data_IF_123561143890
#
_entry.id   IF_123561143890
#
_cell.length_a   1.000
_cell.length_b   1.000
_cell.length_c   1.000
_cell.angle_alpha   90.00
_cell.angle_beta   90.00
_cell.angle_gamma   90.00
#
_symmetry.space_group_name_H-M   'P 1'
#
loop_
_entity.id
_entity.type
_entity.pdbx_description
1 polymer ?
#
# COMPACT_ATOMS: atom_id res chain seq x y z
N UNK A 1 -6.63 -29.76 2.64
CA UNK A 1 -6.55 -28.80 3.65
C UNK A 1 -8.03 -28.32 3.56
N UNK A 2 -8.18 -27.35 4.69
CA UNK A 2 -9.70 -27.10 5.16
C UNK A 2 -10.02 -26.02 4.03
N UNK A 3 -10.72 -25.23 3.40
CA UNK A 3 -10.79 -24.49 2.29
C UNK A 3 -10.86 -22.49 3.34
N UNK A 4 -11.49 -23.12 4.21
CA UNK A 4 -11.34 -21.33 5.16
C UNK A 4 -9.86 -21.53 5.33
N UNK A 5 -8.49 -22.19 5.77
CA UNK A 5 -7.30 -22.27 5.71
C UNK A 5 -6.56 -21.61 4.86
N UNK A 6 -6.86 -22.10 3.39
CA UNK A 6 -6.64 -21.60 2.52
C UNK A 6 -6.68 -20.53 2.27
N UNK A 7 -8.18 -20.09 2.18
CA UNK A 7 -8.65 -18.37 2.32
C UNK A 7 -7.53 -17.60 3.00
N UNK A 8 -7.37 -17.88 4.54
CA UNK A 8 -6.65 -17.23 5.39
C UNK A 8 -5.66 -16.82 4.95
N UNK A 9 -4.84 -17.96 4.41
CA UNK A 9 -3.46 -18.32 3.90
C UNK A 9 -3.05 -17.18 2.72
N UNK A 10 -4.21 -16.96 1.97
CA UNK A 10 -4.78 -16.44 0.54
C UNK A 10 -4.16 -15.08 0.82
N UNK A 11 -5.76 -14.69 1.73
CA UNK A 11 -5.12 -13.64 2.01
C UNK A 11 -4.40 -12.97 2.99
N UNK A 12 -3.69 -13.31 3.96
CA UNK A 12 -2.45 -13.16 4.59
C UNK A 12 -1.06 -13.15 3.50
N UNK A 13 -1.21 -13.31 2.74
CA UNK A 13 -0.13 -13.25 1.59
C UNK A 13 -0.45 -12.13 0.72
N UNK A 14 -1.85 -11.56 0.34
CA UNK A 14 -2.17 -10.59 -0.39
C UNK A 14 -1.92 -9.29 0.73
N UNK A 15 -2.18 -9.56 2.08
CA UNK A 15 -1.66 -8.46 3.26
C UNK A 15 -0.24 -7.73 2.69
N UNK A 16 0.87 -8.80 3.00
CA UNK A 16 1.95 -8.62 2.52
C UNK A 16 2.40 -7.70 1.24
N UNK A 17 1.89 -8.26 0.29
CA UNK A 17 1.56 -7.34 -0.81
C UNK A 17 1.28 -6.42 -0.79
N UNK A 18 0.28 -5.93 0.14
CA UNK A 18 -0.55 -4.52 0.01
C UNK A 18 0.48 -3.46 0.71
N UNK A 19 1.64 -4.31 2.05
CA UNK A 19 2.27 -3.45 3.14
C UNK A 19 3.66 -3.21 1.94
N UNK A 20 3.88 -4.09 0.98
CA UNK A 20 4.98 -3.83 0.48
C UNK A 20 4.67 -2.39 -0.45
N UNK A 21 3.50 -2.47 -1.48
CA UNK A 21 2.82 -1.28 -2.22
C UNK A 21 2.74 -0.14 -1.29
N UNK A 22 2.34 -0.12 0.37
CA UNK A 22 2.01 0.86 0.86
C UNK A 22 3.70 1.66 1.08
N UNK A 23 4.57 0.93 1.27
CA UNK A 23 5.49 0.65 1.66
C UNK A 23 6.90 1.80 0.65
N UNK A 24 6.36 0.86 -0.93
CA UNK A 24 7.13 2.09 -1.98
C UNK A 24 6.59 3.51 -1.69
N UNK A 25 4.97 3.14 -1.78
CA UNK A 25 4.54 4.77 -1.51
C UNK A 25 4.90 5.35 -0.67
N UNK A 26 5.10 5.39 0.91
CA UNK A 26 5.73 6.14 1.73
C UNK A 26 6.95 6.48 1.96
N UNK A 27 7.96 5.29 0.80
CA UNK A 27 9.36 5.80 0.83
C UNK A 27 9.47 6.92 -0.50
N UNK A 28 8.15 7.29 -1.96
CA UNK A 28 8.26 7.95 -2.33
C UNK A 28 8.16 9.18 -1.87
N UNK A 29 7.04 8.96 -1.29
CA UNK A 29 6.85 10.78 -0.24
C UNK A 29 7.65 10.91 0.52
N UNK A 30 8.07 9.97 1.29
CA UNK A 30 9.61 10.55 2.42
C UNK A 30 10.51 11.36 1.81
N UNK A 31 10.72 10.64 0.62
CA UNK A 31 12.37 11.38 -0.13
C UNK A 31 11.66 12.88 -0.88
N UNK A 32 10.46 12.67 -1.20
CA UNK A 32 9.57 13.91 -1.80
C UNK A 32 8.91 15.13 -1.07
N UNK A 33 8.80 14.85 0.51
CA UNK A 33 7.96 15.74 1.18
C UNK A 33 8.04 15.24 2.80
N UNK A 34 9.27 15.00 3.30
CA UNK A 34 9.75 14.76 4.28
C UNK A 34 10.54 16.46 4.58
N UNK A 35 10.27 17.45 5.18
CA UNK A 35 10.21 18.92 5.46
C UNK A 35 10.11 19.16 4.36
N UNK A 36 10.52 20.50 4.25
CA UNK A 36 9.81 22.07 3.37
C UNK A 36 11.25 22.67 2.50
N UNK A 37 11.40 21.45 1.77
CA UNK A 37 12.68 21.88 0.74
C UNK A 37 12.04 23.14 -1.01
N UNK A 38 12.14 24.36 -0.34
CA UNK A 38 11.67 25.06 -1.02
C UNK A 38 12.68 26.50 -1.33
N UNK A 39 12.71 26.87 -2.54
CA UNK A 39 13.86 27.89 -2.80
C UNK A 39 13.34 29.50 -2.28
N UNK A 40 14.42 30.35 -2.36
CA UNK A 40 14.34 31.52 -1.14
C UNK A 40 13.06 32.02 -2.35
N UNK A 41 12.39 31.72 -2.59
CA UNK A 41 10.89 32.38 -3.24
C UNK A 41 9.72 31.69 -2.66
N UNK A 42 10.06 30.36 -1.93
CA UNK A 42 8.79 29.54 -0.81
C UNK A 42 8.44 28.53 -2.30
N UNK A 43 8.84 28.61 -3.56
CA UNK A 43 8.24 27.58 -4.51
C UNK A 43 9.73 26.19 -4.22
N UNK A 44 8.91 24.96 -4.44
CA UNK A 44 9.72 24.02 -4.43
C UNK A 44 10.79 24.11 -5.19
N UNK A 45 11.86 24.06 -5.11
CA UNK A 45 13.15 23.59 -5.42
C UNK A 45 13.02 22.73 -6.96
N UNK A 46 12.94 22.09 -6.88
CA UNK A 46 12.40 21.10 -7.62
C UNK A 46 10.82 20.29 -8.09
N UNK A 47 10.17 21.03 -8.68
CA UNK A 47 8.49 21.08 -8.08
C UNK A 47 8.17 19.29 -9.19
N UNK A 48 9.48 19.40 -10.42
CA UNK A 48 9.31 18.49 -11.45
C UNK A 48 9.51 16.59 -10.48
N UNK A 49 10.22 16.65 -9.94
CA UNK A 49 10.85 16.00 -9.15
C UNK A 49 9.95 15.52 -8.32
N UNK A 50 9.07 16.53 -7.73
CA UNK A 50 7.75 16.22 -6.33
C UNK A 50 6.82 15.48 -7.17
N UNK A 51 6.46 15.69 -8.17
CA UNK A 51 5.37 15.90 -9.18
C UNK A 51 5.82 14.56 -9.52
N UNK A 52 6.45 13.64 -10.39
CA UNK A 52 6.89 12.60 -10.20
C UNK A 52 6.68 11.67 -8.71
N UNK A 53 7.42 12.36 -7.40
CA UNK A 53 7.20 11.68 -6.46
C UNK A 53 5.78 10.87 -6.01
N UNK A 54 4.78 12.22 -6.50
CA UNK A 54 3.63 12.03 -5.69
C UNK A 54 2.79 10.62 -7.10
N UNK A 55 3.06 10.86 -8.78
CA UNK A 55 3.09 9.98 -9.04
C UNK A 55 2.85 8.73 -9.25
N UNK A 56 4.08 8.42 -8.47
CA UNK A 56 5.02 6.89 -7.79
C UNK A 56 3.72 6.66 -6.62
N UNK A 57 4.32 7.24 -6.07
CA UNK A 57 3.28 7.37 -4.35
C UNK A 57 1.56 7.33 -4.88
N UNK A 58 1.00 7.48 -6.23
CA UNK A 58 -0.27 7.43 -6.24
C UNK A 58 -0.21 6.14 -7.25
N UNK A 59 0.16 5.58 -7.96
CA UNK A 59 0.39 4.58 -8.48
C UNK A 59 0.13 3.41 -7.72
N UNK A 60 1.25 3.03 -6.62
CA UNK A 60 1.16 2.26 -5.85
C UNK A 60 0.07 2.19 -5.14
N UNK A 61 -0.21 3.31 -4.16
CA UNK A 61 -1.74 3.09 -3.59
C UNK A 61 -2.62 3.04 -4.36
N UNK A 62 -3.11 2.77 -5.66
CA UNK A 62 -3.72 2.46 -6.32
C UNK A 62 -4.23 1.05 -6.64
N UNK A 63 -2.71 0.65 -7.32
CA UNK A 63 -2.50 -0.93 -7.09
C UNK A 63 -2.70 -1.30 -5.96
N UNK A 64 -2.07 -1.16 -4.39
CA UNK A 64 -2.69 -1.45 -2.84
C UNK A 64 -4.31 -2.02 -2.92
N UNK A 65 -5.16 -0.61 -3.49
CA UNK A 65 -6.62 -0.94 -3.11
C UNK A 65 -6.95 -1.27 -4.06
N UNK A 66 -6.64 -1.82 -5.35
CA UNK A 66 -6.96 -2.79 -6.85
C UNK A 66 -7.06 -4.20 -5.60
N UNK A 67 -5.82 -4.36 -5.46
CA UNK A 67 -5.20 -5.87 -4.90
C UNK A 67 -6.72 -5.76 -3.27
N UNK A 68 -6.51 -4.78 -2.34
CA UNK A 68 -7.34 -4.91 -1.31
C UNK A 68 -9.24 -5.46 -1.85
N UNK A 69 -9.76 -4.51 -3.08
CA UNK A 69 -11.02 -4.69 -3.17
C UNK A 69 -11.36 -6.04 -4.12
N UNK A 70 -10.32 -7.13 -4.50
CA UNK A 70 -10.39 -8.23 -5.44
C UNK A 70 -10.21 -8.61 -4.28
N UNK A 71 -9.19 -9.29 -2.96
CA UNK A 71 -9.24 -9.57 -2.09
C UNK A 71 -10.69 -10.34 -1.55
N UNK A 72 -10.81 -11.42 -2.22
CA UNK A 72 -11.81 -12.67 -0.49
C UNK A 72 -11.48 -12.37 0.50
N UNK A 73 -11.09 -11.60 1.11
CA UNK A 73 -11.23 -11.32 2.86
C UNK A 73 -12.07 -12.16 3.81
N UNK A 74 -11.10 -13.46 4.39
CA UNK A 74 -11.75 -13.98 5.27
C UNK A 74 -12.57 -13.20 6.57
N UNK A 75 -13.71 -14.04 6.78
CA UNK A 75 -14.60 -13.55 7.57
C UNK A 75 -14.46 -14.24 9.21
N UNK A 76 -14.93 -14.05 10.28
CA UNK A 76 -14.91 -14.38 11.51
C UNK A 76 -15.18 -15.62 11.74
N UNK A 77 -15.89 -16.04 11.14
CA UNK A 77 -16.98 -17.68 10.85
C UNK A 77 -15.82 -18.54 10.17
N UNK A 78 -14.92 -18.00 9.22
CA UNK A 78 -13.75 -18.79 8.56
C UNK A 78 -12.61 -18.93 9.40
N UNK A 79 -12.68 -17.86 10.92
CA UNK A 79 -11.37 -17.86 11.37
C UNK A 79 -11.63 -18.57 12.39
N UNK A 80 -13.45 -19.03 13.29
CA UNK A 80 -13.63 -19.53 14.14
C UNK A 80 -13.49 -21.08 13.75
N UNK A 81 -13.62 -21.37 12.13
CA UNK A 81 -13.60 -22.86 12.07
C UNK A 81 -12.25 -23.35 11.66
N UNK A 82 -11.19 -22.63 11.61
CA UNK A 82 -9.87 -23.22 11.67
C UNK A 82 -9.34 -23.26 12.97
N UNK A 83 -9.60 -22.73 14.20
CA UNK A 83 -9.06 -22.92 15.76
C UNK A 83 -10.17 -24.36 16.27
N UNK A 84 -11.76 -25.22 15.66
CA UNK A 84 -12.29 -26.35 16.20
C UNK A 84 -11.88 -27.45 15.43
#
# INVERSE_FOLDING_TARGET
MNESHEKISSAANTTEKIQSLVGEALDSLQSGFNGRVVNGFGVYADSSSRHNDLNTALVAIKAAMEIMRETDWPTEAEFGAVDA
#
